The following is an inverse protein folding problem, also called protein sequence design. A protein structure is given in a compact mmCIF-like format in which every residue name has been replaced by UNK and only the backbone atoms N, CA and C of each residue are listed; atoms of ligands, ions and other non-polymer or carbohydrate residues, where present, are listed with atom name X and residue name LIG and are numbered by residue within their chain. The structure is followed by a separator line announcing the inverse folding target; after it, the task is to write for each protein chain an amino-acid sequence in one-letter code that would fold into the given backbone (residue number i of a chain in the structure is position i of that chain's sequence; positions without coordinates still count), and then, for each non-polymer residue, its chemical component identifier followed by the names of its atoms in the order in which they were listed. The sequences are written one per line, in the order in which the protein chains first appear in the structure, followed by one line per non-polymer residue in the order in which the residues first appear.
data_IF_233878129492
#
_entry.id   IF_233878129492
#
_cell.length_a   1.000
_cell.length_b   1.000
_cell.length_c   1.000
_cell.angle_alpha   90.00
_cell.angle_beta   90.00
_cell.angle_gamma   90.00
#
_symmetry.space_group_name_H-M   'P 1'
#
loop_
_entity.id
_entity.type
_entity.pdbx_description
1 polymer ?
#
# COMPACT_ATOMS: atom_id res chain seq x y z
N UNK A 1 10.36 -30.80 63.35
CA UNK A 1 11.32 -32.37 62.48
C UNK A 1 11.06 -31.72 60.86
N UNK A 2 12.24 -30.96 60.01
CA UNK A 2 13.06 -31.02 59.33
C UNK A 2 12.05 -31.79 57.78
N UNK A 3 12.48 -31.23 56.29
CA UNK A 3 13.17 -30.78 55.84
C UNK A 3 13.03 -29.57 55.29
N UNK A 4 14.21 -28.88 55.15
CA UNK A 4 14.74 -27.29 54.32
C UNK A 4 14.94 -28.07 52.97
N UNK A 5 14.54 -27.26 51.73
CA UNK A 5 15.40 -27.69 50.20
C UNK A 5 14.58 -26.50 49.35
N UNK A 6 15.75 -25.55 49.83
CA UNK A 6 16.32 -24.21 49.29
C UNK A 6 16.39 -25.14 47.94
N UNK A 7 15.77 -24.58 46.48
CA UNK A 7 16.74 -24.20 45.12
C UNK A 7 16.27 -22.66 44.77
N UNK A 8 17.35 -22.02 44.90
CA UNK A 8 17.57 -20.41 44.64
C UNK A 8 18.30 -21.37 42.69
N UNK A 9 17.34 -20.89 41.81
CA UNK A 9 18.03 -20.17 40.55
C UNK A 9 17.01 -19.32 40.46
N UNK A 10 17.99 -18.18 39.82
CA UNK A 10 17.54 -16.86 39.55
C UNK A 10 17.89 -17.03 38.07
N UNK A 11 17.19 -17.06 37.15
CA UNK A 11 17.86 -16.84 35.52
C UNK A 11 16.79 -15.73 34.72
N UNK A 12 17.15 -14.47 35.32
CA UNK A 12 16.65 -13.43 34.40
C UNK A 12 16.99 -13.65 33.15
N UNK A 13 16.14 -14.07 32.48
CA UNK A 13 16.08 -13.74 30.95
C UNK A 13 15.30 -12.33 30.78
N UNK A 14 15.94 -11.39 30.36
CA UNK A 14 15.62 -10.18 29.84
C UNK A 14 16.00 -10.49 28.28
N UNK A 15 14.75 -11.33 27.91
CA UNK A 15 14.47 -10.95 26.11
C UNK A 15 14.51 -9.45 26.38
N UNK A 16 14.98 -8.59 25.93
CA UNK A 16 15.05 -7.27 24.93
C UNK A 16 14.91 -7.79 23.91
N UNK A 17 13.94 -8.18 23.42
CA UNK A 17 13.66 -8.36 21.92
C UNK A 17 14.10 -6.61 21.18
N UNK A 18 14.77 -6.71 20.75
CA UNK A 18 15.40 -6.01 19.40
C UNK A 18 13.83 -5.67 19.01
N UNK A 19 13.21 -4.69 19.04
CA UNK A 19 12.42 -4.38 17.61
C UNK A 19 13.47 -3.59 16.70
N UNK A 20 13.61 -4.73 15.97
CA UNK A 20 14.14 -4.51 14.51
C UNK A 20 12.87 -3.81 14.02
N UNK A 21 12.47 -2.01 13.75
CA UNK A 21 11.81 -1.60 13.11
C UNK A 21 12.39 -2.27 11.78
N UNK A 22 11.29 -2.97 11.24
CA UNK A 22 11.28 -3.29 9.90
C UNK A 22 11.34 -1.78 9.36
N UNK A 23 12.76 -1.99 8.44
CA UNK A 23 12.52 -0.92 7.52
C UNK A 23 12.01 -1.13 6.10
N UNK A 24 10.79 -0.40 6.08
CA UNK A 24 10.21 -0.75 5.25
C UNK A 24 11.31 -0.88 3.75
N UNK A 25 10.85 -2.17 3.08
CA UNK A 25 12.19 -2.14 1.97
C UNK A 25 11.41 -1.57 0.80
N UNK A 26 12.93 -0.98 -0.02
CA UNK A 26 12.51 0.05 -1.13
C UNK A 26 11.93 -0.46 -2.25
N UNK A 27 10.58 -0.41 -2.69
CA UNK A 27 10.02 -1.02 -3.43
C UNK A 27 9.19 0.03 -4.53
N UNK A 28 8.94 -0.78 -5.53
CA UNK A 28 7.98 0.46 -6.78
C UNK A 28 6.80 -0.36 -6.99
N UNK A 29 5.37 -0.08 -7.24
CA UNK A 29 4.31 -0.67 -8.17
C UNK A 29 4.28 -0.07 -8.81
N UNK A 30 4.33 -0.21 -10.19
CA UNK A 30 3.38 0.00 -11.76
C UNK A 30 1.85 -0.43 -11.42
N UNK A 31 1.11 0.17 -11.36
CA UNK A 31 -0.69 0.20 -11.66
C UNK A 31 -0.96 0.65 -12.82
N UNK A 32 -2.07 -0.51 -13.49
CA UNK A 32 -2.65 -0.52 -14.69
C UNK A 32 -4.24 -0.83 -15.23
N UNK A 33 -4.88 0.31 -15.39
CA UNK A 33 -6.66 -0.15 -14.81
C UNK A 33 -6.82 -0.58 -15.97
N UNK A 34 -7.67 -1.45 -16.48
CA UNK A 34 -8.63 -1.70 -17.70
C UNK A 34 -9.67 -1.33 -17.80
N UNK A 35 -10.40 -1.75 -18.59
CA UNK A 35 -11.89 -1.70 -18.85
C UNK A 35 -12.54 -2.71 -20.10
N UNK A 36 -13.56 -3.20 -19.84
CA UNK A 36 -13.77 -4.30 -20.76
C UNK A 36 -12.82 -5.42 -21.00
N UNK A 37 -12.56 -5.61 -22.51
CA UNK A 37 -11.48 -6.03 -23.10
C UNK A 37 -11.23 -6.07 -23.84
N UNK A 38 -10.20 -4.45 -23.46
CA UNK A 38 -9.14 -3.49 -23.74
C UNK A 38 -7.85 -3.72 -23.60
N UNK A 39 -7.19 -4.29 -24.64
CA UNK A 39 -5.49 -4.15 -24.79
C UNK A 39 -4.74 -3.06 -23.38
N UNK A 40 -5.12 -2.56 -24.57
CA UNK A 40 -4.55 -0.81 -23.80
C UNK A 40 -4.83 -0.36 -22.72
N UNK A 41 -4.28 0.06 -21.27
CA UNK A 41 -4.70 0.67 -20.13
C UNK A 41 -5.23 2.10 -20.31
N UNK A 42 -6.41 2.02 -19.54
CA UNK A 42 -7.16 3.22 -19.57
C UNK A 42 -6.48 3.76 -18.90
N UNK A 43 -5.48 3.85 -17.93
CA UNK A 43 -4.72 4.66 -16.74
C UNK A 43 -4.16 3.92 -16.48
N UNK A 44 -2.46 4.64 -15.64
CA UNK A 44 -1.88 3.64 -15.05
C UNK A 44 -0.80 4.95 -14.08
N UNK A 45 -0.61 4.52 -13.73
CA UNK A 45 0.77 5.21 -12.37
C UNK A 45 1.85 4.09 -11.64
N UNK A 46 2.45 5.18 -11.61
CA UNK A 46 3.84 4.44 -10.87
C UNK A 46 4.37 5.37 -8.98
N UNK A 47 3.70 4.09 -8.57
CA UNK A 47 3.73 4.09 -6.66
C UNK A 47 5.40 3.80 -6.68
N UNK A 48 6.10 4.90 -5.83
CA UNK A 48 7.38 4.66 -5.43
C UNK A 48 7.42 4.31 -3.68
N UNK A 49 7.68 3.03 -3.16
CA UNK A 49 8.16 3.53 -1.47
C UNK A 49 9.54 3.55 -1.43
N UNK A 50 9.95 4.25 -1.06
CA UNK A 50 11.46 4.93 -0.83
C UNK A 50 11.86 5.72 0.68
N UNK A 51 13.05 5.17 1.57
CA UNK A 51 13.01 5.74 2.72
C UNK A 51 12.07 6.12 3.15
N UNK A 52 10.88 5.20 3.62
CA UNK A 52 9.78 5.68 4.45
C UNK A 52 9.09 6.34 3.49
N UNK A 53 8.98 7.13 2.55
CA UNK A 53 8.22 8.06 2.03
C UNK A 53 7.80 7.26 0.81
N UNK A 54 6.60 7.54 0.59
CA UNK A 54 5.77 7.05 -1.03
C UNK A 54 5.25 8.46 -1.63
N UNK A 55 5.54 7.92 -3.05
CA UNK A 55 5.65 9.20 -3.81
C UNK A 55 4.53 8.02 -4.83
N UNK A 56 3.44 8.97 -5.50
CA UNK A 56 2.47 8.15 -6.76
C UNK A 56 2.40 9.77 -7.72
N UNK A 57 3.18 8.58 -8.85
CA UNK A 57 3.22 9.58 -10.29
C UNK A 57 1.72 9.32 -11.38
N UNK A 58 1.27 10.45 -11.24
CA UNK A 58 -0.09 10.36 -12.28
C UNK A 58 -0.05 10.32 -13.48
N UNK A 59 0.36 9.23 -14.50
CA UNK A 59 0.68 9.55 -16.20
C UNK A 59 2.45 9.54 -16.50
N UNK A 60 2.40 9.48 -17.53
CA UNK A 60 3.26 9.94 -18.59
C UNK A 60 3.40 10.34 -19.40
N UNK A 61 3.81 12.13 -19.78
CA UNK A 61 4.63 12.54 -18.68
C UNK A 61 4.18 12.85 -17.44
N UNK A 62 4.88 12.76 -16.38
CA UNK A 62 4.36 13.11 -14.91
C UNK A 62 3.60 14.69 -15.05
N UNK A 63 2.87 15.08 -15.21
CA UNK A 63 2.55 16.19 -14.48
C UNK A 63 2.41 16.64 -12.79
N UNK A 64 1.44 15.37 -12.41
CA UNK A 64 0.73 15.34 -10.94
C UNK A 64 1.66 14.36 -10.43
N UNK A 65 1.98 14.96 -8.79
CA UNK A 65 2.86 14.23 -8.03
C UNK A 65 2.08 14.09 -6.79
N UNK A 66 1.75 12.80 -6.09
CA UNK A 66 1.32 12.72 -4.61
C UNK A 66 2.54 12.35 -3.75
N UNK A 67 2.48 13.04 -2.90
CA UNK A 67 3.43 12.55 -1.84
C UNK A 67 2.87 12.20 -0.50
N UNK A 68 3.60 11.44 -0.29
CA UNK A 68 3.03 10.86 1.62
C UNK A 68 3.80 10.09 2.31
N UNK A 69 4.35 11.20 3.33
CA UNK A 69 5.53 10.98 4.95
C UNK A 69 4.48 10.53 5.57
N UNK A 70 4.33 9.12 6.27
CA UNK A 70 3.46 8.27 7.59
C UNK A 70 4.39 9.65 9.10
N UNK A 71 5.20 9.89 8.62
CA UNK A 71 5.82 10.48 9.97
C UNK A 71 5.23 12.37 10.30
N UNK A 72 4.60 12.69 9.12
CA UNK A 72 4.40 13.98 9.05
C UNK A 72 2.70 14.04 8.97
N UNK A 73 2.33 12.53 8.64
CA UNK A 73 0.83 12.86 8.62
C UNK A 73 -0.15 13.40 7.58
N UNK A 74 0.53 14.04 6.62
CA UNK A 74 -0.12 14.66 5.23
C UNK A 74 0.29 13.88 4.00
N UNK A 75 -0.48 14.39 3.35
CA UNK A 75 -0.21 14.54 1.79
C UNK A 75 -0.06 15.63 1.36
N UNK A 76 1.30 15.73 0.24
CA UNK A 76 1.78 16.47 -0.56
C UNK A 76 1.65 16.63 -1.79
N UNK A 77 0.36 17.53 -2.42
CA UNK A 77 0.18 17.08 -4.15
C UNK A 77 0.77 18.17 -4.44
N UNK A 78 1.54 17.93 -5.90
CA UNK A 78 2.33 18.86 -7.05
C UNK A 78 1.65 18.65 -8.39
N UNK A 79 1.90 19.85 -8.57
CA UNK A 79 1.14 19.85 -9.97
C UNK A 79 2.28 20.79 -10.78
N UNK A 80 2.88 20.17 -11.34
CA UNK A 80 4.35 20.49 -11.90
C UNK A 80 4.30 22.10 -13.07
N UNK A 81 3.00 21.19 -13.81
CA UNK A 81 2.60 22.41 -14.94
C UNK A 81 1.59 23.40 -14.91
N UNK A 82 0.73 23.96 -13.43
CA UNK A 82 0.98 24.70 -12.79
C UNK A 82 1.24 25.14 -11.74
N UNK A 83 2.53 24.85 -11.16
CA UNK A 83 3.65 25.33 -10.26
C UNK A 83 2.76 25.33 -8.93
N UNK A 84 1.93 24.57 -8.48
CA UNK A 84 0.72 24.71 -7.14
C UNK A 84 1.36 23.23 -6.63
N UNK A 85 1.54 23.87 -5.35
CA UNK A 85 1.56 22.65 -4.37
C UNK A 85 0.76 23.01 -3.25
N UNK A 86 -0.04 21.79 -2.86
CA UNK A 86 -1.12 21.76 -1.42
C UNK A 86 -0.90 20.56 -0.70
N UNK A 87 -1.41 21.19 0.35
CA UNK A 87 -1.28 19.94 1.67
C UNK A 87 -2.29 19.49 2.14
N UNK A 88 -2.37 18.26 2.33
CA UNK A 88 -4.09 17.61 3.03
C UNK A 88 -3.38 16.92 4.22
N UNK A 89 -4.48 17.02 5.12
CA UNK A 89 -3.67 16.44 5.91
C UNK A 89 -4.62 14.51 5.98
N UNK A 90 -3.85 13.51 6.44
CA UNK A 90 -4.46 12.31 6.44
C UNK A 90 -5.87 12.38 6.65
N UNK A 91 -6.32 12.97 8.16
CA UNK A 91 -7.62 12.64 9.10
C UNK A 91 -8.20 13.29 8.14
N UNK A 92 -8.49 14.49 7.42
CA UNK A 92 -9.16 14.71 6.40
C UNK A 92 -9.39 13.91 5.35
N UNK A 93 -8.53 13.39 4.95
CA UNK A 93 -8.64 12.47 3.94
C UNK A 93 -9.83 10.95 4.01
N UNK A 94 -9.44 10.78 5.25
CA UNK A 94 -10.08 9.57 5.95
C UNK A 94 -11.12 9.59 6.31
N UNK A 95 -11.73 10.84 7.07
CA UNK A 95 -13.03 11.24 7.14
C UNK A 95 -14.03 11.79 5.70
N UNK A 96 -13.11 12.63 4.56
CA UNK A 96 -14.15 11.98 3.28
C UNK A 96 -14.29 10.75 2.60
N UNK A 97 -13.24 9.92 2.45
CA UNK A 97 -13.07 8.37 2.41
C UNK A 97 -14.45 8.05 2.74
N UNK A 98 -14.56 8.05 4.13
CA UNK A 98 -15.69 7.19 5.20
C UNK A 98 -17.22 8.02 4.77
N UNK A 99 -17.11 9.25 4.20
CA UNK A 99 -18.07 9.67 3.66
C UNK A 99 -18.57 9.35 2.51
N UNK A 100 -17.52 8.86 1.45
CA UNK A 100 -17.67 8.76 0.34
C UNK A 100 -18.06 6.88 0.39
N UNK A 101 -17.72 6.37 1.16
CA UNK A 101 -17.94 4.93 1.61
C UNK A 101 -19.76 4.73 1.60
N UNK A 102 -20.20 5.64 2.48
CA UNK A 102 -21.58 5.81 2.82
C UNK A 102 -22.12 6.22 1.68
N UNK A 103 -21.85 7.21 1.05
CA UNK A 103 -23.01 7.73 -0.41
C UNK A 103 -22.52 6.62 -1.09
N UNK A 104 -21.61 6.14 -1.59
CA UNK A 104 -21.59 4.49 -2.53
C UNK A 104 -22.83 3.74 -2.20
N UNK A 105 -22.79 3.10 -1.10
CA UNK A 105 -23.95 2.34 -0.59
C UNK A 105 -25.52 2.41 -1.64
N UNK A 106 -25.60 3.78 -1.49
CA UNK A 106 -27.17 4.05 -2.61
C UNK A 106 -26.32 4.39 -3.73
N UNK A 107 -25.15 3.85 -4.23
CA UNK A 107 -25.15 4.97 -5.43
C UNK A 107 -25.50 3.78 -6.73
N UNK A 108 -24.09 3.78 -8.00
CA UNK A 108 -23.96 2.66 -8.93
C UNK A 108 -23.35 1.52 -8.76
N UNK A 109 -23.56 0.30 -9.19
CA UNK A 109 -23.66 -1.30 -8.87
C UNK A 109 -21.94 -0.74 -8.75
N UNK A 110 -20.97 -0.16 -9.64
CA UNK A 110 -20.00 -0.11 -9.56
C UNK A 110 -19.08 0.65 -8.05
N UNK A 111 -19.81 1.86 -8.12
CA UNK A 111 -19.61 2.30 -6.98
C UNK A 111 -19.60 1.68 -5.31
N UNK A 112 -20.21 0.61 -5.31
CA UNK A 112 -20.58 -0.03 -3.94
C UNK A 112 -19.68 -1.30 -4.45
N UNK A 113 -19.51 -1.92 -5.36
CA UNK A 113 -18.70 -2.75 -5.40
C UNK A 113 -16.89 -2.20 -5.20
N UNK A 114 -16.80 -0.69 -5.37
CA UNK A 114 -15.29 -0.37 -4.96
C UNK A 114 -15.62 0.06 -3.25
N UNK A 115 -16.16 0.07 -2.85
CA UNK A 115 -16.46 0.88 -1.26
C UNK A 115 -16.45 -0.63 -1.04
N UNK A 116 -16.82 -1.68 -1.01
CA UNK A 116 -16.96 -2.63 -0.37
C UNK A 116 -16.78 -3.85 -1.28
N UNK A 117 -15.34 -4.15 -1.42
CA UNK A 117 -14.91 -5.25 -2.65
C UNK A 117 -15.11 -6.30 -2.00
N UNK A 118 -15.32 -7.72 -2.35
CA UNK A 118 -15.21 -8.84 -2.04
C UNK A 118 -14.94 -9.68 -3.12
N UNK A 119 -13.49 -10.10 -2.53
CA UNK A 119 -12.83 -11.06 -3.59
C UNK A 119 -12.68 -12.43 -3.62
N UNK A 120 -12.60 -13.09 -4.04
CA UNK A 120 -12.19 -14.79 -4.43
C UNK A 120 -10.29 -14.53 -4.30
N UNK A 121 -9.81 -15.14 -3.81
CA UNK A 121 -7.97 -15.27 -4.40
C UNK A 121 -7.81 -16.15 -4.78
N UNK A 122 -7.14 -16.35 -5.56
CA UNK A 122 -6.36 -17.02 -7.16
C UNK A 122 -5.09 -17.08 -6.96
N UNK A 123 -4.21 -18.11 -6.78
CA UNK A 123 -2.69 -17.87 -6.77
C UNK A 123 -2.01 -18.77 -7.78
N UNK A 124 -1.61 -18.39 -8.95
CA UNK A 124 -1.22 -19.11 -10.02
C UNK A 124 0.55 -19.16 -9.34
N UNK A 125 1.09 -20.58 -9.64
CA UNK A 125 2.31 -21.09 -9.21
C UNK A 125 2.90 -20.51 -10.13
N UNK A 126 2.83 -20.86 -11.35
CA UNK A 126 3.32 -20.78 -12.75
C UNK A 126 3.97 -19.37 -12.90
N UNK A 127 2.64 -18.55 -13.18
CA UNK A 127 2.89 -17.38 -13.76
C UNK A 127 3.18 -15.89 -12.70
N UNK A 128 3.25 -16.60 -11.10
CA UNK A 128 3.72 -15.99 -10.04
C UNK A 128 3.02 -15.00 -9.56
N UNK A 129 1.54 -15.35 -10.27
CA UNK A 129 0.28 -13.96 -9.97
C UNK A 129 -0.51 -14.33 -8.80
N UNK A 130 -0.94 -13.32 -7.97
CA UNK A 130 -2.67 -13.27 -7.30
C UNK A 130 -3.24 -12.69 -8.39
N UNK A 131 -4.26 -13.44 -8.05
CA UNK A 131 -5.55 -12.54 -8.77
C UNK A 131 -6.80 -12.69 -7.94
N UNK A 132 -7.37 -10.97 -7.48
CA UNK A 132 -8.53 -10.89 -6.63
C UNK A 132 -9.22 -11.35 -7.44
N UNK A 133 -10.76 -11.99 -7.59
CA UNK A 133 -11.30 -11.85 -8.69
C UNK A 133 -12.89 -11.17 -7.87
N UNK A 134 -13.50 -10.06 -8.40
CA UNK A 134 -15.04 -9.56 -7.93
C UNK A 134 -15.60 -9.76 -9.48
N UNK A 135 -16.44 -9.45 -8.33
CA UNK A 135 -18.01 -9.19 -9.98
C UNK A 135 -18.22 -8.08 -11.10
N UNK A 136 -17.55 -7.30 -10.30
CA UNK A 136 -17.19 -5.91 -11.37
C UNK A 136 -15.73 -5.82 -11.40
N UNK A 137 -14.73 -5.92 -10.12
CA UNK A 137 -13.62 -5.43 -10.13
C UNK A 137 -12.48 -6.47 -10.08
N UNK A 138 -11.91 -6.42 -10.63
CA UNK A 138 -10.82 -7.81 -10.49
C UNK A 138 -9.74 -7.01 -10.53
N UNK A 139 -8.52 -7.67 -9.72
CA UNK A 139 -6.85 -6.85 -9.12
C UNK A 139 -6.10 -8.13 -9.73
N UNK A 140 -5.40 -7.86 -10.39
CA UNK A 140 -3.96 -8.62 -10.73
C UNK A 140 -2.64 -8.33 -10.11
N UNK A 141 -1.67 -9.09 -9.15
CA UNK A 141 -0.56 -8.82 -8.56
C UNK A 141 0.61 -9.66 -8.69
N UNK A 142 1.48 -9.19 -9.34
CA UNK A 142 2.73 -9.92 -10.13
C UNK A 142 4.31 -9.60 -9.31
N UNK A 143 5.23 -10.10 -8.88
CA UNK A 143 6.67 -9.19 -7.95
C UNK A 143 7.16 -10.02 -8.46
N UNK A 144 8.68 -8.70 -9.18
CA UNK A 144 9.64 -9.06 -9.96
C UNK A 144 10.93 -9.08 -8.69
N UNK A 145 11.95 -9.47 -8.43
CA UNK A 145 12.47 -9.25 -7.44
C UNK A 145 12.98 -8.30 -8.00
N UNK A 146 13.71 -6.71 -8.00
CA UNK A 146 14.44 -6.08 -8.28
C UNK A 146 16.19 -5.98 -8.68
N UNK A 147 16.61 -6.24 -9.28
CA UNK A 147 17.89 -6.30 -9.27
C UNK A 147 18.91 -5.17 -8.92
N UNK A 148 19.51 -5.73 -7.63
CA UNK A 148 20.96 -5.41 -7.49
C UNK A 148 21.32 -4.36 -7.92
N UNK A 149 21.88 -2.97 -7.85
CA UNK A 149 22.12 -2.65 -8.85
C UNK A 149 24.00 -2.87 -8.31
N UNK A 150 24.43 -3.39 -9.61
CA UNK A 150 26.35 -4.22 -9.17
C UNK A 150 26.76 -2.64 -8.72
N UNK A 151 27.63 -3.07 -7.36
CA UNK A 151 28.66 -2.30 -6.27
C UNK A 151 29.50 -1.73 -7.53
N UNK A 152 29.21 -0.54 -7.92
CA UNK A 152 30.08 0.56 -8.62
C UNK A 152 31.72 0.83 -7.45
#
# INVERSE_FOLDING_TARGET
MRRRMLWAMAAASAIAGLANGADAEDFRIETKVFVGDAAEPLSSNLTLFHAGVVFDFLNDPTEEIAVFDPRQGHFTLIDIRRRIKTRIERDVLLEFIAEMKVRAANSSPLARASAEPKFTPDFDEFSRTLTLKGDIISYGASGERFPTPAAQ
#
